data_IF_509176075032
#
_entry.id   IF_509176075032
#
_cell.length_a   1.000
_cell.length_b   1.000
_cell.length_c   1.000
_cell.angle_alpha   90.00
_cell.angle_beta   90.00
_cell.angle_gamma   90.00
#
_symmetry.space_group_name_H-M   'P 1'
#
loop_
_entity.id
_entity.type
_entity.pdbx_description
1 polymer ?
#
# COMPACT_ATOMS: atom_id res chain seq x y z
N UNK A 1 1.60 -15.84 -19.24
CA UNK A 1 2.48 -16.52 -18.02
C UNK A 1 1.90 -15.73 -16.76
N UNK A 2 0.86 -16.51 -16.02
CA UNK A 2 0.73 -15.93 -14.73
C UNK A 2 1.76 -15.17 -14.30
N UNK A 3 1.84 -14.25 -14.01
CA UNK A 3 3.17 -13.31 -12.75
C UNK A 3 2.99 -14.20 -11.74
N UNK A 4 4.37 -14.35 -11.25
CA UNK A 4 4.58 -15.16 -9.95
C UNK A 4 4.43 -14.51 -8.75
N UNK A 5 3.58 -14.58 -7.81
CA UNK A 5 3.70 -13.73 -6.32
C UNK A 5 4.25 -12.89 -6.47
N UNK A 6 5.59 -13.25 -6.33
CA UNK A 6 6.68 -12.94 -5.82
C UNK A 6 7.71 -11.68 -6.31
N UNK A 7 7.48 -11.76 -8.13
CA UNK A 7 7.42 -10.73 -9.19
C UNK A 7 6.93 -9.72 -8.32
N UNK A 8 5.69 -9.99 -8.73
CA UNK A 8 4.55 -8.77 -8.32
C UNK A 8 4.87 -8.23 -7.15
N UNK A 9 4.98 -8.58 -5.75
CA UNK A 9 5.48 -8.18 -4.66
C UNK A 9 6.88 -7.68 -4.48
N UNK A 10 8.15 -7.89 -5.68
CA UNK A 10 9.40 -7.53 -5.65
C UNK A 10 9.03 -6.01 -6.77
N UNK A 11 7.80 -5.84 -7.63
CA UNK A 11 7.48 -4.91 -8.01
C UNK A 11 7.16 -3.96 -7.27
N UNK A 12 6.17 -4.15 -6.49
CA UNK A 12 4.94 -3.03 -5.95
C UNK A 12 6.13 -2.58 -4.74
N UNK A 13 7.32 -3.55 -4.01
CA UNK A 13 8.19 -2.92 -2.98
C UNK A 13 9.07 -1.68 -3.51
N UNK A 14 9.42 -2.40 -5.13
CA UNK A 14 10.55 -1.44 -5.56
C UNK A 14 9.63 -0.06 -5.99
N UNK A 15 8.39 -0.16 -6.62
CA UNK A 15 7.92 1.40 -6.38
C UNK A 15 7.13 2.25 -5.56
N UNK A 16 7.45 1.46 -4.19
CA UNK A 16 6.90 2.08 -2.95
C UNK A 16 8.09 2.99 -2.44
N UNK A 17 9.54 2.33 -2.47
CA UNK A 17 10.82 2.34 -2.37
C UNK A 17 11.16 3.57 -2.90
N UNK A 18 10.78 3.59 -4.37
CA UNK A 18 10.72 5.11 -5.31
C UNK A 18 10.01 6.15 -4.97
N UNK A 19 8.65 5.75 -4.55
CA UNK A 19 8.05 6.96 -3.81
C UNK A 19 8.35 7.43 -2.65
N UNK A 20 8.65 6.53 -1.89
CA UNK A 20 9.68 7.26 -0.31
C UNK A 20 10.89 7.78 -0.44
N UNK A 21 11.62 7.53 -1.53
CA UNK A 21 12.79 7.80 -2.00
C UNK A 21 12.79 9.54 -2.97
N UNK A 22 11.72 9.52 -3.53
CA UNK A 22 11.74 10.50 -4.32
C UNK A 22 10.84 11.87 -3.59
N UNK A 23 10.37 11.06 -2.37
CA UNK A 23 9.48 12.42 -1.11
C UNK A 23 10.73 12.80 -0.22
N UNK A 24 12.08 12.11 -0.42
CA UNK A 24 12.81 12.27 0.91
C UNK A 24 12.25 12.15 1.80
N UNK A 25 12.03 10.99 2.41
CA UNK A 25 11.30 10.53 3.50
C UNK A 25 12.01 9.15 3.94
N UNK A 26 12.26 8.93 5.19
CA UNK A 26 12.89 8.22 5.83
C UNK A 26 12.03 7.59 6.84
N UNK A 27 11.85 6.05 6.72
CA UNK A 27 10.88 4.99 7.62
C UNK A 27 9.14 5.82 7.26
N UNK A 28 8.74 6.52 6.84
CA UNK A 28 7.49 6.56 6.84
C UNK A 28 6.74 5.52 6.04
N UNK A 29 7.37 4.93 5.59
CA UNK A 29 6.33 3.47 5.37
C UNK A 29 6.68 2.45 6.11
N UNK A 30 5.87 1.75 6.19
CA UNK A 30 6.35 0.44 7.57
C UNK A 30 5.27 -0.90 7.02
N UNK A 31 5.92 -1.71 6.69
CA UNK A 31 5.30 -2.70 5.74
C UNK A 31 4.95 -3.70 7.12
N UNK A 32 3.80 -4.07 6.84
CA UNK A 32 3.09 -5.43 7.80
C UNK A 32 2.41 -6.63 7.81
N UNK A 33 2.96 -7.56 8.04
CA UNK A 33 2.31 -8.82 7.13
C UNK A 33 1.00 -9.06 7.86
N UNK A 34 -0.28 -9.59 7.01
CA UNK A 34 -1.38 -9.47 7.92
C UNK A 34 -2.57 -8.05 7.06
N UNK A 35 -3.90 -8.49 7.57
CA UNK A 35 -5.03 -7.89 6.41
C UNK A 35 -5.55 -6.26 7.81
N UNK A 36 -5.63 -5.29 6.60
CA UNK A 36 -5.88 -3.67 7.76
C UNK A 36 -7.71 -4.40 8.07
N UNK A 37 -7.65 -4.50 9.03
CA UNK A 37 -9.11 -4.41 10.00
C UNK A 37 -9.22 -2.97 10.43
N UNK A 38 -10.21 -2.58 9.36
CA UNK A 38 -10.62 -1.02 9.69
C UNK A 38 -12.18 -1.14 9.37
N UNK A 39 -12.84 -1.13 10.70
CA UNK A 39 -14.66 -1.04 10.48
C UNK A 39 -15.07 0.44 9.76
N UNK A 40 -14.70 1.70 10.61
CA UNK A 40 -14.89 3.07 10.07
C UNK A 40 -14.14 3.22 9.05
N UNK A 41 -12.98 3.01 8.32
CA UNK A 41 -12.49 3.53 7.18
C UNK A 41 -13.66 3.18 5.45
N UNK A 42 -13.21 4.40 4.95
CA UNK A 42 -13.50 4.49 3.58
C UNK A 42 -12.25 3.53 3.13
N UNK A 43 -12.89 2.90 2.41
CA UNK A 43 -12.16 1.83 1.45
C UNK A 43 -12.18 2.25 0.14
N UNK A 44 -10.89 2.29 -0.31
CA UNK A 44 -10.89 2.90 -2.36
C UNK A 44 -9.91 1.89 -2.52
N UNK A 45 -10.92 1.04 -3.44
CA UNK A 45 -10.15 -0.05 -4.23
C UNK A 45 -9.50 0.39 -5.71
N UNK A 46 -8.04 -0.17 -5.71
CA UNK A 46 -7.09 0.18 -7.02
C UNK A 46 -7.24 -0.97 -7.57
N UNK A 47 -6.97 -0.53 -8.87
CA UNK A 47 -7.20 -1.72 -10.25
C UNK A 47 -5.96 -2.02 -10.32
N UNK A 48 -4.91 -1.52 -10.35
CA UNK A 48 -3.31 -2.29 -10.39
C UNK A 48 -2.05 -1.16 -9.45
N UNK A 49 -1.18 -2.07 -9.33
CA UNK A 49 -0.09 -1.27 -9.02
C UNK A 49 0.41 0.00 -8.81
N UNK A 50 0.29 0.33 -10.14
CA UNK A 50 0.39 1.89 -10.41
C UNK A 50 -0.24 2.57 -9.80
N UNK A 51 -1.76 2.63 -9.56
CA UNK A 51 -2.59 3.38 -9.11
C UNK A 51 -2.36 3.61 -7.75
N UNK A 52 -1.76 2.31 -6.90
CA UNK A 52 -1.71 2.07 -5.56
C UNK A 52 -0.77 2.81 -5.22
N UNK A 53 0.37 2.48 -6.06
CA UNK A 53 1.82 3.51 -5.80
C UNK A 53 1.17 4.99 -5.58
N UNK A 54 0.12 5.07 -6.94
CA UNK A 54 -0.29 6.35 -7.06
C UNK A 54 -0.66 7.80 -5.20
N UNK A 55 -1.88 6.47 -5.67
CA UNK A 55 -2.36 7.00 -4.16
C UNK A 55 -1.59 6.83 -2.75
N UNK A 56 -0.93 5.95 -2.70
CA UNK A 56 0.06 5.21 -1.63
C UNK A 56 0.81 7.28 -1.06
N UNK A 57 1.65 7.89 -2.60
CA UNK A 57 2.09 8.80 -2.55
C UNK A 57 1.29 10.14 -2.31
N UNK A 58 -0.18 9.98 -2.91
CA UNK A 58 -0.75 11.08 -1.94
C UNK A 58 -1.27 10.70 -0.68
N UNK A 59 -1.19 9.54 -0.13
CA UNK A 59 -1.36 9.91 1.50
C UNK A 59 0.02 9.97 2.24
N UNK A 60 0.85 9.66 1.75
CA UNK A 60 2.16 10.15 2.16
C UNK A 60 2.61 11.72 2.15
N UNK A 61 1.97 12.35 1.39
CA UNK A 61 1.94 13.68 1.12
C UNK A 61 1.24 14.61 1.87
N UNK A 62 0.00 13.88 2.43
CA UNK A 62 -0.58 14.43 3.59
C UNK A 62 -0.19 14.02 4.77
N UNK A 63 0.33 13.02 4.60
CA UNK A 63 1.03 12.53 6.14
C UNK A 63 2.11 13.56 6.19
N UNK A 64 2.97 14.08 5.43
CA UNK A 64 3.79 14.90 5.78
C UNK A 64 3.36 16.28 6.17
N UNK A 65 2.39 17.26 5.86
CA UNK A 65 1.49 18.50 5.84
C UNK A 65 0.78 18.14 7.23
N UNK A 66 -0.17 17.04 7.57
CA UNK A 66 -0.80 16.64 8.63
C UNK A 66 0.02 15.80 10.05
N UNK A 67 1.59 15.42 10.37
CA UNK A 67 2.14 14.39 10.52
C UNK A 67 1.44 13.33 11.29
N UNK A 68 0.79 12.54 9.93
CA UNK A 68 -0.05 11.45 10.18
C UNK A 68 1.06 10.30 9.99
N UNK A 69 2.37 10.40 9.64
CA UNK A 69 3.39 9.20 9.17
C UNK A 69 3.70 8.33 10.62
N UNK A 70 4.31 7.60 10.51
CA UNK A 70 4.38 6.63 9.13
C UNK A 70 3.09 5.64 8.60
N UNK A 71 2.70 6.07 7.45
CA UNK A 71 1.42 4.87 6.96
C UNK A 71 1.83 3.74 6.87
N UNK A 72 1.25 3.25 7.54
CA UNK A 72 1.20 1.48 7.36
C UNK A 72 0.71 0.81 6.30
N UNK A 73 1.54 -0.11 5.68
CA UNK A 73 1.34 -0.63 4.64
C UNK A 73 0.96 -2.38 4.99
N UNK A 74 0.04 -2.54 4.60
CA UNK A 74 -0.41 -4.38 5.12
C UNK A 74 -0.41 -5.13 3.94
N UNK A 75 0.74 -6.12 3.91
CA UNK A 75 0.56 -7.37 3.04
C UNK A 75 -0.44 -8.79 3.28
N UNK A 76 -1.05 -8.91 2.28
CA UNK A 76 -1.64 -10.63 2.40
C UNK A 76 -1.43 -11.41 1.52
N UNK A 77 -0.99 -12.76 1.58
CA UNK A 77 -0.81 -13.48 0.75
C UNK A 77 -1.58 -14.78 1.08
N UNK A 78 -2.37 -14.70 -0.01
CA UNK A 78 -3.27 -16.13 0.31
C UNK A 78 -2.30 -17.13 -1.35
N UNK A 79 -3.11 -18.77 -1.58
CA UNK A 79 -2.46 -19.40 -2.58
C UNK A 79 -2.29 -18.54 -3.90
N UNK A 80 -3.55 -18.43 -4.21
CA UNK A 80 -3.77 -17.65 -5.86
C UNK A 80 -4.34 -16.08 -5.44
N UNK A 81 -4.11 -15.10 -4.64
CA UNK A 81 -3.46 -13.71 -4.32
C UNK A 81 -3.22 -12.97 -3.48
N UNK A 82 -3.10 -11.55 -3.91
CA UNK A 82 -2.28 -10.99 -3.27
C UNK A 82 -3.07 -9.82 -2.87
N UNK A 83 -2.39 -9.40 -1.87
CA UNK A 83 -3.23 -7.90 -0.95
C UNK A 83 -2.91 -7.25 -0.49
N UNK A 84 -2.86 -5.87 -1.12
CA UNK A 84 -1.71 -5.05 -0.57
C UNK A 84 -2.83 -3.95 0.44
N UNK A 85 -2.75 -3.03 1.80
CA UNK A 85 -3.47 -2.03 1.80
C UNK A 85 -2.87 -0.96 2.86
N UNK A 86 -3.13 0.26 2.17
CA UNK A 86 -2.01 1.29 2.77
C UNK A 86 -3.43 1.93 3.70
N UNK A 87 -3.22 2.45 5.11
CA UNK A 87 -3.54 2.52 5.86
C UNK A 87 -3.22 4.22 6.50
N UNK A 88 -4.06 4.64 6.20
CA UNK A 88 -4.31 6.25 7.44
C UNK A 88 -4.96 5.98 8.03
N UNK A 89 -4.95 5.59 9.39
CA UNK A 89 -5.90 5.77 10.54
C UNK A 89 -6.34 6.54 11.15
N UNK A 90 -5.58 8.10 11.33
CA UNK A 90 -6.16 9.40 11.33
C UNK A 90 -7.33 9.99 10.38
N UNK A 91 -7.09 9.80 8.93
CA UNK A 91 -8.03 10.31 8.49
C UNK A 91 -9.03 9.13 7.82
N UNK A 92 -8.90 7.81 8.43
CA UNK A 92 -10.10 6.98 8.60
C UNK A 92 -10.07 6.40 7.22
N UNK A 93 -8.88 6.33 6.06
CA UNK A 93 -8.69 5.97 5.16
C UNK A 93 -8.08 4.67 4.95
N UNK A 94 -8.71 3.35 3.48
CA UNK A 94 -7.79 2.54 3.28
C UNK A 94 -7.88 1.99 2.11
N UNK A 95 -6.62 2.53 1.02
CA UNK A 95 -6.49 2.17 -0.13
C UNK A 95 -5.76 0.66 -0.47
N UNK A 96 -6.63 0.09 -0.99
CA UNK A 96 -6.52 -1.74 -1.03
C UNK A 96 -6.38 -1.56 -2.22
N UNK A 97 -4.97 -2.44 -3.04
CA UNK A 97 -4.36 -3.77 -3.95
C UNK A 97 -5.48 -5.48 -4.08
N UNK A 98 -6.09 -5.31 -5.13
CA UNK A 98 -6.51 -7.09 -4.94
C UNK A 98 -5.91 -7.35 -6.06
N UNK A 99 -5.21 -8.31 -6.11
CA UNK A 99 -4.72 -9.31 -6.97
C UNK A 99 -4.59 -10.91 -7.49
N UNK A 100 -5.48 -11.19 -8.06
CA UNK A 100 -5.41 -12.94 -8.38
C UNK A 100 -4.60 -13.16 -9.66
N UNK A 101 -4.02 -14.40 -9.21
CA UNK A 101 -3.29 -15.28 -10.09
C UNK A 101 -3.99 -16.47 -10.78
N UNK A 102 -4.33 -16.62 -11.73
CA UNK A 102 -4.91 -17.64 -12.35
C UNK A 102 -3.69 -18.46 -12.79
#
# INVERSE_FOLDING_TARGET
MPRNVREVEESLNKMISKVVEELGLIDAVVFVDGRAECVNCVRIQVSNEESFAKALAALLRQGISTGTLPIIVTKFVDRNSLRYSAVDYVNQVVVELSLTFA
#
